data_IF_368672053880
#
_entry.id   IF_368672053880
#
_cell.length_a   1.000
_cell.length_b   1.000
_cell.length_c   1.000
_cell.angle_alpha   90.00
_cell.angle_beta   90.00
_cell.angle_gamma   90.00
#
_symmetry.space_group_name_H-M   'P 1'
#
loop_
_entity.id
_entity.type
_entity.pdbx_description
1 polymer ?
#
# COMPACT_ATOMS: atom_id res chain seq x y z
N UNK A 1 -4.59 7.32 -1.11
CA UNK A 1 -5.57 6.03 -1.15
C UNK A 1 -7.02 6.68 -1.63
N UNK A 2 -7.39 6.09 -2.48
CA UNK A 2 -9.38 7.11 -2.51
C UNK A 2 -9.80 5.43 -1.74
N UNK A 3 -11.08 5.24 -1.66
CA UNK A 3 -11.70 4.15 -1.39
C UNK A 3 -12.76 4.13 -3.00
N UNK A 4 -12.12 2.86 -2.96
CA UNK A 4 -12.43 2.56 -4.34
C UNK A 4 -13.31 3.78 -5.57
N UNK A 5 -11.52 3.88 -5.84
CA UNK A 5 -11.70 5.05 -6.81
C UNK A 5 -12.13 6.49 -6.74
N UNK A 6 -13.61 6.67 -5.54
CA UNK A 6 -14.23 8.08 -5.20
C UNK A 6 -13.33 8.81 -4.81
N UNK A 7 -13.24 10.00 -6.05
CA UNK A 7 -12.68 11.91 -5.73
C UNK A 7 -13.10 12.03 -4.47
N UNK A 8 -14.22 11.73 -4.00
CA UNK A 8 -14.69 12.35 -2.44
C UNK A 8 -14.14 11.82 -1.07
N UNK A 9 -14.23 10.18 -1.16
CA UNK A 9 -13.45 9.62 -0.13
C UNK A 9 -11.81 9.00 -0.64
N UNK A 10 -10.91 9.85 0.02
CA UNK A 10 -9.35 9.19 0.07
C UNK A 10 -8.90 10.11 0.99
N UNK A 11 -7.35 9.70 0.99
CA UNK A 11 -6.50 10.13 1.87
C UNK A 11 -5.40 9.92 1.33
N UNK A 12 -4.24 11.31 2.17
CA UNK A 12 -2.59 10.59 1.68
C UNK A 12 -1.98 11.34 2.83
N UNK A 13 -1.10 10.84 3.09
CA UNK A 13 0.07 11.63 4.36
C UNK A 13 0.84 12.56 3.58
N UNK A 14 0.86 13.42 4.15
CA UNK A 14 1.63 14.62 4.37
C UNK A 14 2.93 14.34 5.25
N UNK A 15 3.98 14.29 4.75
CA UNK A 15 5.56 14.16 5.53
C UNK A 15 6.35 15.44 5.46
N UNK A 16 7.03 15.60 6.78
CA UNK A 16 7.65 16.50 6.88
C UNK A 16 7.42 16.92 8.60
N UNK A 17 8.12 18.65 8.93
CA UNK A 17 7.83 19.48 9.89
C UNK A 17 6.47 19.44 10.46
N UNK A 18 5.47 19.52 9.81
CA UNK A 18 3.96 19.91 9.86
C UNK A 18 3.21 18.50 9.17
N UNK A 19 3.46 17.24 9.17
CA UNK A 19 3.08 16.07 8.74
C UNK A 19 1.91 15.52 9.32
N UNK A 20 0.96 15.13 8.56
CA UNK A 20 -0.60 14.97 9.23
C UNK A 20 -0.84 13.82 7.88
N UNK A 21 -1.93 13.22 8.19
CA UNK A 21 -2.75 12.53 7.40
C UNK A 21 -3.84 13.33 7.45
N UNK A 22 -4.16 13.42 5.90
CA UNK A 22 -5.17 14.38 5.37
C UNK A 22 -6.92 12.95 5.33
N UNK A 23 -7.74 13.25 5.70
CA UNK A 23 -8.79 12.24 5.29
C UNK A 23 -10.04 13.00 4.75
N UNK A 24 -10.38 13.26 3.71
CA UNK A 24 -11.86 13.76 2.83
C UNK A 24 -12.48 12.59 2.98
N UNK A 25 -14.20 13.23 3.30
CA UNK A 25 -15.21 12.27 3.35
C UNK A 25 -16.30 13.46 2.77
N UNK A 26 -17.09 13.14 1.50
CA UNK A 26 -17.85 14.25 1.22
C UNK A 26 -17.82 15.54 1.52
N UNK A 27 -16.51 15.66 0.78
CA UNK A 27 -15.91 17.04 0.61
C UNK A 27 -15.67 17.85 2.23
N UNK A 28 -15.95 16.83 2.97
CA UNK A 28 -15.21 17.53 4.28
C UNK A 28 -13.84 16.68 4.38
N UNK A 29 -12.76 17.91 4.91
CA UNK A 29 -11.44 17.14 5.07
C UNK A 29 -11.40 17.89 6.61
N UNK A 30 -10.22 16.47 6.86
CA UNK A 30 -9.68 16.65 8.45
C UNK A 30 -8.32 16.38 8.44
N UNK A 31 -7.63 17.44 9.06
CA UNK A 31 -6.25 16.41 9.51
C UNK A 31 -5.70 16.15 10.10
N UNK A 32 -4.99 15.09 10.43
CA UNK A 32 -5.30 14.01 11.84
C UNK A 32 -3.44 13.82 12.17
N UNK A 33 -3.14 14.44 13.54
CA UNK A 33 -2.22 13.80 14.09
C UNK A 33 -2.47 12.25 14.46
N UNK A 34 -2.03 11.67 13.47
CA UNK A 34 -2.16 9.94 13.95
C UNK A 34 -1.27 9.46 14.79
N UNK A 35 -0.23 10.09 15.61
CA UNK A 35 0.66 9.54 16.69
C UNK A 35 0.34 9.14 17.66
N UNK A 36 -0.27 8.34 18.56
CA UNK A 36 -0.31 8.47 20.22
C UNK A 36 0.18 7.66 20.67
N UNK A 37 0.51 7.88 21.67
CA UNK A 37 1.06 7.14 22.90
C UNK A 37 1.20 5.88 23.03
N UNK A 38 0.28 4.82 22.00
CA UNK A 38 -0.30 3.43 22.06
C UNK A 38 -0.01 2.87 20.62
N UNK A 39 1.10 3.51 20.10
CA UNK A 39 1.77 3.21 18.81
C UNK A 39 3.01 4.17 18.37
N UNK A 40 3.57 3.31 17.85
CA UNK A 40 5.28 3.40 17.73
C UNK A 40 5.44 4.49 16.54
N UNK A 41 4.47 4.76 15.96
CA UNK A 41 4.71 6.04 14.50
C UNK A 41 3.91 6.38 14.06
N UNK A 42 3.49 7.65 13.06
CA UNK A 42 2.52 7.74 12.35
C UNK A 42 2.23 6.60 11.57
N UNK A 43 0.68 6.72 10.57
CA UNK A 43 0.19 6.33 9.95
C UNK A 43 0.72 5.84 8.20
N UNK A 44 1.43 5.36 7.71
CA UNK A 44 2.08 5.32 6.36
C UNK A 44 1.26 4.40 5.21
N UNK A 45 0.90 3.07 5.28
CA UNK A 45 -0.12 2.81 4.44
C UNK A 45 -1.06 2.17 4.81
N UNK A 46 -2.06 2.37 3.55
CA UNK A 46 -3.43 2.77 3.63
C UNK A 46 -4.09 2.08 3.24
N UNK A 47 -5.59 1.25 3.55
CA UNK A 47 -6.36 0.82 2.43
C UNK A 47 -7.81 0.91 3.20
N UNK A 48 -8.93 1.43 2.61
CA UNK A 48 -9.97 1.67 2.91
C UNK A 48 -11.14 0.15 2.76
N UNK A 49 -11.47 0.02 4.61
CA UNK A 49 -13.00 -0.70 4.27
C UNK A 49 -14.10 0.02 3.49
N UNK A 50 -14.74 -1.00 2.67
CA UNK A 50 -15.42 -0.76 1.52
C UNK A 50 -17.06 0.22 2.21
N UNK A 51 -17.42 -0.12 3.29
CA UNK A 51 -18.33 0.70 3.92
C UNK A 51 -17.48 2.22 4.03
N UNK A 52 -16.73 2.51 3.81
CA UNK A 52 -16.23 3.88 3.74
C UNK A 52 -15.88 4.52 5.96
N UNK A 53 -16.27 3.81 6.70
CA UNK A 53 -16.09 4.01 7.91
C UNK A 53 -14.87 3.62 8.56
N UNK A 54 -14.38 3.16 7.53
CA UNK A 54 -12.98 2.59 8.75
C UNK A 54 -11.75 2.21 7.85
N UNK A 55 -10.69 2.68 8.25
CA UNK A 55 -9.10 2.74 7.38
C UNK A 55 -8.27 1.69 7.84
N UNK A 56 -7.49 0.96 7.73
CA UNK A 56 -6.40 0.07 7.83
C UNK A 56 -5.48 0.43 7.55
N UNK A 57 -4.62 1.19 8.65
CA UNK A 57 -3.74 1.88 8.13
C UNK A 57 -2.21 0.37 8.84
N UNK A 58 -0.83 0.86 8.17
CA UNK A 58 0.41 0.40 8.73
C UNK A 58 0.95 1.25 9.35
N UNK A 59 1.76 1.37 10.71
CA UNK A 59 2.60 2.55 11.17
C UNK A 59 4.07 1.94 11.19
N UNK A 60 5.04 2.71 10.88
CA UNK A 60 6.18 2.30 10.96
C UNK A 60 7.53 3.13 11.03
N UNK A 61 8.61 2.48 11.53
CA UNK A 61 9.50 3.44 12.00
C UNK A 61 10.30 2.55 10.77
N UNK A 62 10.55 3.66 9.35
CA UNK A 62 11.15 3.49 8.18
C UNK A 62 12.49 3.93 8.43
N UNK A 63 13.33 3.57 7.73
CA UNK A 63 14.88 3.95 7.51
C UNK A 63 15.68 3.93 6.01
N UNK A 64 16.73 3.85 5.70
CA UNK A 64 17.36 3.56 4.51
C UNK A 64 18.43 3.61 4.49
N UNK A 65 18.66 2.62 3.48
CA UNK A 65 20.46 2.05 3.76
C UNK A 65 20.75 2.66 2.09
N UNK A 66 22.20 2.33 1.83
CA UNK A 66 22.43 3.16 0.62
C UNK A 66 23.73 2.30 0.81
N UNK A 67 23.44 1.49 -0.94
CA UNK A 67 24.38 0.30 -0.91
C UNK A 67 25.52 0.94 -1.59
N UNK A 68 26.39 0.59 -1.34
CA UNK A 68 27.74 0.45 -1.86
C UNK A 68 28.51 -0.03 -2.19
N UNK A 69 28.59 0.30 -3.93
CA UNK A 69 29.52 -1.12 -4.69
C UNK A 69 28.42 -1.78 -5.46
N UNK A 70 27.08 -1.87 -4.73
CA UNK A 70 26.21 -2.81 -5.74
C UNK A 70 25.97 -1.55 -6.85
N UNK A 71 25.89 -2.37 -8.35
CA UNK A 71 25.61 -1.66 -9.63
C UNK A 71 24.12 -1.82 -9.69
N UNK A 72 23.01 -2.66 -9.22
CA UNK A 72 21.94 -2.98 -9.42
C UNK A 72 20.74 -2.23 -8.52
N UNK A 73 20.94 -2.38 -6.95
CA UNK A 73 20.45 -1.51 -6.06
C UNK A 73 21.40 -0.76 -5.66
N UNK A 74 21.01 0.56 -5.72
CA UNK A 74 20.94 1.81 -4.62
C UNK A 74 20.56 1.91 -3.40
N UNK A 75 19.25 1.86 -3.16
CA UNK A 75 18.91 2.27 -1.80
C UNK A 75 17.96 1.07 -1.44
N UNK A 76 18.17 0.75 -0.35
CA UNK A 76 16.76 -0.09 0.56
C UNK A 76 16.20 0.56 1.52
N UNK A 77 15.03 0.01 1.41
CA UNK A 77 14.16 0.75 2.43
C UNK A 77 13.53 -0.26 3.82
N UNK A 78 13.72 -0.43 5.04
CA UNK A 78 13.70 -1.18 5.89
C UNK A 78 13.05 -0.74 6.77
N UNK A 79 11.91 -1.52 8.01
CA UNK A 79 11.24 -1.10 8.71
C UNK A 79 12.10 -1.54 9.92
N UNK A 80 12.28 -0.37 11.74
CA UNK A 80 12.84 -1.27 12.43
C UNK A 80 11.45 -1.66 13.22
N UNK A 81 10.51 -1.45 13.03
CA UNK A 81 9.59 -2.03 13.85
C UNK A 81 7.78 -1.36 12.83
N UNK A 82 7.11 -2.16 12.67
CA UNK A 82 6.16 -1.83 11.64
C UNK A 82 4.33 -2.14 12.58
N UNK A 83 3.57 -2.03 12.69
CA UNK A 83 2.12 -2.49 13.16
C UNK A 83 1.27 -2.02 12.49
N UNK A 84 0.08 -2.49 12.85
CA UNK A 84 -1.07 -2.92 11.41
C UNK A 84 -2.17 -2.06 12.79
N UNK A 85 -2.95 -1.39 12.57
CA UNK A 85 -4.37 -1.28 13.22
C UNK A 85 -5.50 -0.62 12.34
N UNK A 86 -6.45 -0.64 12.76
CA UNK A 86 -7.65 0.03 11.59
C UNK A 86 -7.86 1.23 12.95
N UNK A 87 -8.77 1.91 11.88
CA UNK A 87 -9.10 3.48 12.27
C UNK A 87 -10.48 3.88 11.85
N UNK A 88 -11.46 3.97 12.82
CA UNK A 88 -12.72 4.51 12.16
C UNK A 88 -12.88 6.04 12.18
N UNK A 89 -12.78 6.31 10.94
CA UNK A 89 -12.94 7.73 10.57
C UNK A 89 -13.95 8.81 10.64
N UNK A 90 -14.99 8.03 11.71
CA UNK A 90 -15.95 8.34 11.81
C UNK A 90 -15.96 9.59 13.35
N UNK A 91 -15.65 8.80 14.29
CA UNK A 91 -14.77 9.14 15.60
C UNK A 91 -13.88 9.32 15.63
N UNK A 92 -12.97 9.25 14.76
CA UNK A 92 -11.30 9.37 15.01
C UNK A 92 -10.60 8.82 16.02
N UNK A 93 -11.06 7.23 16.18
CA UNK A 93 -10.69 6.33 17.09
C UNK A 93 -10.00 5.21 16.29
N UNK A 94 -8.88 4.65 17.12
CA UNK A 94 -7.84 3.35 16.65
C UNK A 94 -8.42 2.35 17.27
N UNK A 95 -8.72 0.98 16.63
CA UNK A 95 -9.05 0.07 17.07
C UNK A 95 -7.46 -1.31 17.06
N UNK A 96 -7.47 -1.49 18.26
CA UNK A 96 -6.03 -2.16 18.06
C UNK A 96 -6.05 -3.48 18.35
N UNK A 97 -5.16 -4.42 17.97
CA UNK A 97 -5.16 -5.92 18.03
C UNK A 97 -4.10 -6.05 18.35
N UNK A 98 -3.88 -6.74 19.62
CA UNK A 98 -2.64 -7.26 19.84
C UNK A 98 -2.05 -8.75 18.45
N UNK A 99 -2.74 -9.18 17.47
CA UNK A 99 -1.92 -10.38 16.61
C UNK A 99 -2.01 -9.58 15.85
N UNK A 100 -1.71 -8.12 15.25
CA UNK A 100 -1.46 -6.95 14.29
C UNK A 100 -0.06 -5.79 15.07
N UNK A 101 0.31 -6.32 15.99
CA UNK A 101 1.05 -5.48 16.61
C UNK A 101 2.16 -6.24 17.83
N UNK A 102 2.46 -7.62 16.67
CA UNK A 102 3.46 -8.74 16.95
C UNK A 102 5.23 -7.96 17.19
N UNK A 103 5.86 -8.85 17.71
CA UNK A 103 7.15 -8.25 17.50
C UNK A 103 7.94 -8.50 15.79
N UNK A 104 7.01 -9.20 15.45
CA UNK A 104 7.13 -9.31 13.75
C UNK A 104 6.89 -7.75 13.20
N UNK A 105 7.29 -7.35 11.69
CA UNK A 105 7.04 -6.26 10.82
C UNK A 105 5.27 -6.32 10.14
N UNK A 106 4.57 -6.43 11.18
CA UNK A 106 3.70 -6.31 10.50
C UNK A 106 2.95 -4.58 9.16
N UNK A 107 2.62 -4.62 7.99
CA UNK A 107 2.69 -3.79 6.99
C UNK A 107 1.54 -4.09 5.94
N UNK A 108 1.49 -2.78 4.94
CA UNK A 108 0.74 -3.35 4.33
C UNK A 108 -0.76 -4.02 4.02
N UNK A 109 -1.76 -3.54 4.54
CA UNK A 109 -2.85 -3.53 5.35
C UNK A 109 -3.46 -3.80 3.79
N UNK A 110 -4.73 -4.44 3.87
CA UNK A 110 -5.90 -4.18 2.62
C UNK A 110 -7.22 -4.84 3.33
N UNK A 111 -8.35 -4.13 3.17
CA UNK A 111 -9.41 -4.80 3.20
C UNK A 111 -9.95 -5.91 2.13
N UNK A 112 -10.19 -6.72 2.13
CA UNK A 112 -11.34 -7.43 0.77
C UNK A 112 -12.48 -6.69 0.57
N UNK A 113 -12.52 -7.19 -0.38
CA UNK A 113 -14.29 -6.03 -1.50
C UNK A 113 -15.41 -6.43 -0.69
N UNK A 114 -15.59 -7.56 0.41
CA UNK A 114 -17.09 -7.61 1.09
C UNK A 114 -16.54 -6.78 2.87
N UNK A 115 -15.36 -6.52 3.29
CA UNK A 115 -14.92 -6.21 4.35
C UNK A 115 -14.96 -6.54 5.68
N UNK A 116 -15.01 -8.02 5.35
CA UNK A 116 -15.00 -8.96 6.29
C UNK A 116 -12.80 -9.31 6.72
N UNK A 117 -12.54 -9.53 5.57
CA UNK A 117 -11.01 -9.94 5.76
C UNK A 117 -10.29 -8.69 5.73
N UNK A 118 -9.50 -8.75 6.83
CA UNK A 118 -8.28 -8.42 6.58
C UNK A 118 -6.87 -8.70 5.96
N UNK A 119 -6.47 -8.48 4.86
CA UNK A 119 -4.70 -9.25 4.43
C UNK A 119 -3.69 -7.58 4.89
N UNK A 120 -2.75 -8.88 5.10
CA UNK A 120 -1.71 -8.13 5.42
C UNK A 120 -0.17 -8.86 5.14
N UNK A 121 0.77 -8.15 5.26
CA UNK A 121 2.13 -8.82 5.48
C UNK A 121 2.41 -8.98 6.55
N UNK A 122 3.59 -10.27 7.02
CA UNK A 122 4.31 -9.99 8.25
C UNK A 122 5.26 -10.89 7.75
N UNK A 123 6.58 -10.04 8.69
CA UNK A 123 7.96 -11.04 8.42
C UNK A 123 8.30 -10.89 9.71
N UNK A 124 9.48 -11.97 9.80
CA UNK A 124 9.98 -12.42 11.62
C UNK A 124 10.82 -11.40 11.44
N UNK A 125 11.05 -10.91 12.88
CA UNK A 125 12.30 -9.64 13.29
C UNK A 125 13.31 -10.41 12.74
N UNK A 126 14.31 -9.25 11.68
CA UNK A 126 15.57 -9.50 12.04
C UNK A 126 16.33 -8.34 12.57
N UNK A 127 17.83 -8.11 12.48
CA UNK A 127 18.69 -7.42 12.93
C UNK A 127 18.69 -6.48 11.69
N UNK A 128 18.09 -4.90 11.47
CA UNK A 128 18.23 -4.21 10.80
C UNK A 128 18.98 -3.07 10.97
N UNK A 129 20.60 -2.14 9.94
CA UNK A 129 20.44 -2.58 8.70
C UNK A 129 21.47 -4.27 8.71
N UNK A 130 21.92 -4.78 8.97
CA UNK A 130 22.48 -5.72 9.12
C UNK A 130 22.09 -7.08 8.16
N UNK A 131 20.93 -7.35 8.46
CA UNK A 131 20.71 -8.78 7.89
C UNK A 131 19.03 -8.02 7.00
N UNK A 132 19.29 -6.69 6.25
CA UNK A 132 18.08 -6.26 5.49
C UNK A 132 17.77 -7.12 4.07
N UNK A 133 18.87 -8.18 3.81
CA UNK A 133 18.48 -8.95 2.92
C UNK A 133 17.46 -10.34 3.48
N UNK A 134 17.61 -10.42 4.74
CA UNK A 134 16.57 -11.64 5.15
C UNK A 134 15.48 -11.29 5.73
N UNK A 135 15.12 -10.11 5.79
CA UNK A 135 13.47 -9.79 5.96
C UNK A 135 12.64 -10.10 4.57
N UNK A 136 12.20 -11.26 4.91
CA UNK A 136 10.94 -11.55 4.28
C UNK A 136 9.53 -12.11 4.46
N UNK A 137 8.72 -11.22 3.75
CA UNK A 137 7.12 -10.92 4.18
C UNK A 137 6.52 -12.01 3.60
N UNK A 138 5.71 -12.87 4.70
CA UNK A 138 4.34 -13.39 4.37
C UNK A 138 3.44 -12.41 3.65
N UNK A 139 2.21 -13.19 3.42
CA UNK A 139 0.56 -12.67 2.65
C UNK A 139 0.44 -13.30 4.12
N UNK A 140 -0.66 -12.55 4.98
CA UNK A 140 -0.71 -12.97 5.64
C UNK A 140 -2.58 -12.78 6.01
N UNK A 141 -3.69 -13.21 6.33
CA UNK A 141 -4.85 -12.59 6.61
C UNK A 141 -5.75 -12.71 8.43
N UNK A 142 -6.67 -11.68 8.85
CA UNK A 142 -7.46 -11.86 9.86
C UNK A 142 -8.47 -11.46 9.42
N UNK A 143 -10.33 -12.38 10.20
CA UNK A 143 -11.39 -11.41 9.81
C UNK A 143 -11.22 -10.25 10.75
N UNK A 144 -12.49 -9.25 10.45
CA UNK A 144 -12.75 -8.06 10.71
C UNK A 144 -14.05 -8.07 10.95
N UNK A 145 -14.90 -7.68 11.95
CA UNK A 145 -16.17 -7.55 12.28
C UNK A 145 -16.72 -6.09 12.36
N UNK A 146 -16.95 -5.33 11.77
CA UNK A 146 -17.43 -3.77 11.60
C UNK A 146 -18.68 -3.70 12.50
N UNK A 147 -19.29 -4.57 12.41
CA UNK A 147 -20.59 -4.25 13.52
C UNK A 147 -20.27 -3.99 14.91
N UNK A 148 -19.30 -5.48 15.06
CA UNK A 148 -18.58 -5.27 16.61
C UNK A 148 -17.22 -4.91 17.14
N UNK A 149 -16.87 -3.99 15.97
CA UNK A 149 -15.48 -3.46 15.70
C UNK A 149 -14.26 -4.19 16.49
N UNK A 150 -14.38 -6.00 16.01
CA UNK A 150 -13.99 -6.60 16.57
C UNK A 150 -12.40 -7.66 15.58
N UNK A 151 -11.68 -8.52 15.78
CA UNK A 151 -10.82 -9.42 15.07
C UNK A 151 -11.17 -10.36 15.19
N UNK A 152 -10.44 -11.39 14.12
CA UNK A 152 -10.86 -12.94 14.56
C UNK A 152 -9.63 -13.46 15.74
N UNK A 153 -9.87 -14.63 16.07
CA UNK A 153 -8.79 -15.24 16.86
C UNK A 153 -7.84 -15.75 16.68
N UNK A 154 -7.19 -15.99 15.14
CA UNK A 154 -6.41 -16.62 14.48
C UNK A 154 -5.61 -15.86 13.61
N UNK A 155 -4.52 -15.25 12.80
CA UNK A 155 -4.15 -14.93 11.71
C UNK A 155 -3.78 -16.54 10.76
N UNK A 156 -4.17 -16.07 9.44
CA UNK A 156 -3.78 -17.27 8.56
C UNK A 156 -2.58 -16.77 7.45
N UNK A 157 -1.59 -17.74 7.22
CA UNK A 157 -1.07 -17.40 6.03
C UNK A 157 -1.44 -17.81 4.51
N UNK A 158 -1.89 -16.78 4.20
CA UNK A 158 -2.10 -17.12 2.20
C UNK A 158 -0.82 -17.58 1.18
N UNK A 159 0.08 -16.93 1.64
CA UNK A 159 1.52 -17.24 0.94
C UNK A 159 2.19 -17.10 2.21
N UNK A 160 3.10 -18.56 1.99
CA UNK A 160 4.67 -18.91 2.64
C UNK A 160 5.61 -18.48 1.67
N UNK A 161 6.18 -17.09 1.74
CA UNK A 161 6.92 -16.63 1.16
C UNK A 161 8.31 -16.52 1.45
N UNK A 162 8.24 -16.71 2.67
CA UNK A 162 9.37 -16.75 3.67
C UNK A 162 10.07 -18.29 3.37
N UNK A 163 9.53 -19.51 3.53
CA UNK A 163 9.79 -20.98 2.66
C UNK A 163 10.18 -21.10 1.52
N UNK A 164 10.17 -20.22 0.76
CA UNK A 164 10.73 -19.99 -0.51
C UNK A 164 11.61 -18.92 -0.77
N UNK A 165 12.00 -18.36 0.45
CA UNK A 165 13.43 -17.31 0.12
C UNK A 165 12.45 -16.23 -0.73
N UNK A 166 11.84 -16.17 -0.35
CA UNK A 166 11.05 -14.57 -1.58
C UNK A 166 9.77 -13.56 -0.68
N UNK A 167 9.94 -12.80 -0.88
CA UNK A 167 9.02 -11.71 0.01
C UNK A 167 7.75 -11.12 -0.81
N UNK A 168 6.73 -11.15 -0.04
CA UNK A 168 5.62 -10.41 -0.50
C UNK A 168 5.17 -9.36 -0.25
N UNK A 169 4.81 -7.93 -0.82
CA UNK A 169 4.42 -6.79 -0.77
C UNK A 169 2.96 -6.14 -1.37
N UNK A 170 2.37 -5.18 -0.54
CA UNK A 170 1.40 -4.43 -1.25
C UNK A 170 0.17 -5.87 -1.66
N UNK A 171 -0.38 -5.98 -0.78
CA UNK A 171 -1.40 -7.33 -1.30
C UNK A 171 -2.78 -6.39 -1.72
N UNK A 172 -3.69 -6.06 -2.74
CA UNK A 172 -4.49 -5.06 -3.00
C UNK A 172 -5.35 -6.17 -4.16
N UNK A 173 -6.77 -6.35 -3.48
CA UNK A 173 -7.71 -6.84 -3.51
C UNK A 173 -8.36 -6.23 -4.82
N UNK A 174 -9.18 -6.87 -5.94
CA UNK A 174 -10.36 -6.32 -6.97
C UNK A 174 -11.23 -5.76 -6.30
N UNK A 175 -11.87 -4.88 -6.35
CA UNK A 175 -13.34 -4.33 -5.80
C UNK A 175 -14.15 -5.45 -6.44
N UNK A 176 -14.17 -6.46 -7.73
CA UNK A 176 -15.31 -7.86 -7.20
C UNK A 176 -14.90 -8.76 -6.26
N UNK A 177 -13.76 -8.25 -5.78
CA UNK A 177 -13.21 -9.88 -5.38
C UNK A 177 -12.67 -11.23 -5.48
N UNK A 178 -12.68 -11.32 -6.86
CA UNK A 178 -11.90 -12.14 -7.42
C UNK A 178 -10.29 -12.18 -7.26
N UNK A 179 -10.00 -11.39 -6.99
CA UNK A 179 -8.44 -11.50 -7.35
C UNK A 179 -7.77 -10.83 -6.12
N UNK A 180 -6.45 -11.16 -5.72
CA UNK A 180 -5.62 -10.65 -4.76
C UNK A 180 -4.28 -10.18 -5.51
N UNK A 181 -3.75 -9.05 -5.76
CA UNK A 181 -2.54 -8.59 -6.56
C UNK A 181 -1.68 -7.99 -5.79
N UNK A 182 -0.49 -8.63 -5.55
CA UNK A 182 0.32 -8.63 -5.25
C UNK A 182 2.15 -8.40 -5.82
N UNK A 183 2.82 -8.06 -5.28
CA UNK A 183 4.44 -7.50 -5.52
C UNK A 183 5.14 -8.83 -4.72
N UNK A 184 6.18 -9.67 -5.71
CA UNK A 184 7.14 -10.21 -5.40
C UNK A 184 8.43 -10.72 -5.50
N UNK A 185 9.03 -10.49 -4.46
CA UNK A 185 10.66 -10.37 -4.91
C UNK A 185 11.22 -10.94 -3.75
N UNK A 186 12.64 -11.03 -4.32
CA UNK A 186 14.02 -12.31 -3.32
C UNK A 186 14.08 -11.52 -2.21
N UNK A 187 13.88 -9.91 -1.65
CA UNK A 187 13.33 -9.90 -0.20
C UNK A 187 13.26 -8.76 0.05
N UNK A 188 12.94 -7.55 1.04
CA UNK A 188 12.62 -6.56 1.34
C UNK A 188 10.95 -5.91 1.48
N UNK A 189 10.91 -4.73 1.87
CA UNK A 189 9.93 -4.08 1.85
C UNK A 189 9.33 -2.99 0.70
N UNK A 190 10.21 -3.27 -0.43
CA UNK A 190 10.34 -2.23 -1.53
C UNK A 190 11.20 -2.74 -2.42
N UNK A 191 10.25 -3.14 -3.11
CA UNK A 191 10.25 -3.42 -4.74
C UNK A 191 10.53 -2.77 -5.96
N UNK A 192 10.57 -1.32 -6.06
CA UNK A 192 10.65 -0.52 -6.81
C UNK A 192 12.36 -0.50 -7.19
N UNK A 193 13.25 -0.59 -5.88
CA UNK A 193 14.33 -0.84 -6.11
C UNK A 193 14.42 -2.48 -6.42
N UNK A 194 13.96 -3.21 -6.46
CA UNK A 194 14.43 -4.45 -6.75
C UNK A 194 14.12 -5.07 -8.35
N UNK A 195 15.03 -5.18 -8.99
CA UNK A 195 14.73 -5.49 -10.54
C UNK A 195 14.38 -6.54 -10.64
N UNK A 196 14.30 -7.08 -9.94
CA UNK A 196 13.47 -8.78 -10.18
C UNK A 196 12.00 -8.81 -9.69
N UNK A 197 11.77 -7.80 -9.08
CA UNK A 197 10.15 -7.67 -8.56
C UNK A 197 9.40 -7.84 -9.72
N UNK A 198 8.11 -9.23 -9.75
CA UNK A 198 7.29 -9.12 -10.43
C UNK A 198 5.98 -8.66 -9.63
N UNK A 199 4.95 -8.38 -10.05
CA UNK A 199 3.47 -8.33 -10.30
C UNK A 199 3.29 -10.13 -10.40
N UNK A 200 2.07 -10.52 -9.31
CA UNK A 200 1.63 -11.59 -9.18
C UNK A 200 0.16 -11.47 -9.18
N UNK A 201 -0.53 -12.41 -9.27
CA UNK A 201 -2.59 -12.26 -9.20
C UNK A 201 -2.61 -13.68 -8.29
N UNK A 202 -3.30 -13.82 -7.18
CA UNK A 202 -4.22 -14.75 -6.44
C UNK A 202 -5.16 -14.80 -6.80
N UNK A 203 -6.21 -16.05 -7.29
CA UNK A 203 -7.71 -16.53 -7.42
C UNK A 203 -7.88 -16.53 -6.24
N UNK A 204 -8.98 -15.62 -5.51
CA UNK A 204 -8.79 -15.78 -3.98
C UNK A 204 -10.32 -16.77 -4.06
N UNK A 205 -10.85 -17.70 -5.02
CA UNK A 205 -11.72 -18.46 -4.98
C UNK A 205 -11.16 -19.84 -4.88
N UNK A 206 -9.67 -20.51 -4.99
CA UNK A 206 -9.36 -21.29 -5.07
C UNK A 206 -7.55 -21.52 -4.42
N UNK A 207 -7.20 -19.89 -4.46
CA UNK A 207 -6.03 -19.66 -4.10
C UNK A 207 -4.55 -20.03 -4.88
N UNK A 208 -5.19 -20.49 -5.79
CA UNK A 208 -3.92 -20.37 -6.89
C UNK A 208 -3.02 -18.68 -7.53
N UNK A 209 -2.15 -19.32 -7.67
CA UNK A 209 -1.37 -17.79 -8.13
C UNK A 209 -0.09 -17.86 -9.64
N UNK A 210 -0.28 -17.04 -10.02
CA UNK A 210 0.85 -16.96 -10.91
C UNK A 210 1.09 -15.31 -11.23
N UNK A 211 2.14 -15.36 -12.08
CA UNK A 211 2.94 -13.93 -12.66
C UNK A 211 2.34 -13.25 -13.67
N UNK A 212 1.59 -12.47 -13.62
CA UNK A 212 1.45 -11.34 -15.05
C UNK A 212 2.29 -11.04 -16.36
N UNK A 213 3.03 -12.74 -16.67
CA UNK A 213 3.73 -12.34 -17.39
C UNK A 213 4.38 -11.67 -18.26
N UNK A 214 2.95 -10.98 -19.11
CA UNK A 214 2.65 -9.83 -20.04
C UNK A 214 2.77 -8.92 -19.46
N UNK A 215 2.24 -8.30 -18.34
CA UNK A 215 2.36 -6.80 -17.52
C UNK A 215 4.11 -6.73 -16.89
N UNK A 216 4.76 -8.36 -16.71
CA UNK A 216 6.08 -7.90 -16.06
C UNK A 216 7.28 -7.43 -17.24
N UNK A 217 8.32 -7.05 -16.34
CA UNK A 217 8.96 -6.62 -17.78
C UNK A 217 10.61 -7.31 -16.66
N UNK A 218 11.60 -6.62 -17.69
CA UNK A 218 13.27 -7.43 -17.05
C UNK A 218 13.51 -6.38 -16.13
N UNK A 219 12.91 -5.06 -15.53
CA UNK A 219 12.45 -4.18 -14.69
C UNK A 219 11.95 -4.22 -13.85
N UNK A 220 12.14 -3.47 -12.65
CA UNK A 220 11.19 -4.02 -11.56
C UNK A 220 9.81 -3.56 -11.26
N UNK A 221 8.47 -3.99 -11.11
CA UNK A 221 7.47 -3.71 -10.79
C UNK A 221 6.82 -3.41 -9.47
N UNK A 222 6.52 -2.23 -9.14
CA UNK A 222 5.78 -2.10 -7.51
C UNK A 222 4.65 -1.34 -7.63
N UNK A 223 4.32 -1.23 -6.31
CA UNK A 223 3.02 -0.55 -6.13
C UNK A 223 1.73 -0.57 -7.59
N UNK A 224 0.80 -1.20 -7.11
CA UNK A 224 -0.14 -1.25 -8.00
C UNK A 224 -1.68 -1.17 -7.34
N UNK A 225 -2.12 -0.82 -8.18
CA UNK A 225 -3.93 -0.46 -7.90
C UNK A 225 -4.80 -1.27 -9.16
N UNK A 226 -6.61 -1.19 -8.50
CA UNK A 226 -7.63 -1.71 -9.30
C UNK A 226 -8.21 -0.13 -9.60
N UNK A 227 -8.87 -0.46 -10.94
CA UNK A 227 -9.78 0.62 -11.35
C UNK A 227 -11.36 -0.18 -10.59
N UNK A 228 -12.11 0.61 -10.63
CA UNK A 228 -13.31 0.45 -9.89
C UNK A 228 -14.10 -0.83 -10.86
N UNK A 229 -14.21 -0.81 -12.24
CA UNK A 229 -14.87 -2.29 -12.83
C UNK A 229 -13.75 -3.58 -12.48
N UNK A 230 -12.33 -3.34 -11.85
CA UNK A 230 -11.36 -4.66 -11.40
C UNK A 230 -11.12 -5.04 -12.92
N UNK A 231 -10.96 -4.52 -14.40
CA UNK A 231 -10.25 -4.93 -15.24
C UNK A 231 -9.59 -4.12 -15.77
N UNK A 232 -8.83 -3.35 -15.07
CA UNK A 232 -7.36 -2.49 -15.23
C UNK A 232 -7.11 -2.30 -13.83
N UNK A 233 -5.80 -2.71 -14.19
CA UNK A 233 -4.33 -2.11 -13.02
C UNK A 233 -3.68 -1.11 -14.01
N UNK A 234 -3.35 -0.66 -12.82
CA UNK A 234 -2.24 0.73 -12.75
C UNK A 234 -1.25 0.14 -11.63
N UNK A 235 0.59 0.63 -12.52
CA UNK A 235 0.97 0.08 -11.75
C UNK A 235 2.78 0.95 -11.76
N UNK A 236 3.62 1.01 -10.59
CA UNK A 236 5.06 1.79 -10.65
C UNK A 236 5.74 0.69 -11.57
N UNK A 237 6.77 1.64 -12.50
CA UNK A 237 7.43 0.51 -13.08
C UNK A 237 8.82 1.38 -13.20
N UNK A 238 10.17 0.56 -13.48
CA UNK A 238 10.90 1.44 -14.05
C UNK A 238 12.12 1.26 -15.52
N UNK A 239 10.57 0.14 -15.99
CA UNK A 239 11.02 -0.30 -17.48
C UNK A 239 11.22 0.55 -18.29
N UNK A 240 10.91 1.58 -18.43
CA UNK A 240 11.44 2.60 -19.33
C UNK A 240 12.69 2.91 -19.46
N UNK A 241 13.34 3.73 -18.00
CA UNK A 241 15.01 4.23 -18.31
C UNK A 241 15.67 3.80 -16.84
N UNK A 242 14.99 2.17 -16.05
CA UNK A 242 15.79 1.96 -14.69
C UNK A 242 16.03 3.07 -13.42
N UNK A 243 15.77 4.22 -14.01
CA UNK A 243 16.33 5.30 -13.21
C UNK A 243 14.53 5.83 -12.42
N UNK A 244 13.32 6.17 -13.20
CA UNK A 244 12.34 7.03 -12.69
C UNK A 244 11.23 5.94 -12.72
N UNK A 245 10.48 5.62 -11.37
CA UNK A 245 9.14 5.05 -11.64
C UNK A 245 8.18 5.67 -12.48
N UNK A 246 7.85 4.93 -13.39
CA UNK A 246 6.33 5.58 -14.55
C UNK A 246 5.18 5.14 -13.91
N UNK A 247 4.35 5.29 -14.34
CA UNK A 247 2.62 4.81 -14.53
C UNK A 247 2.28 3.67 -15.54
N UNK A 248 2.29 2.60 -15.52
CA UNK A 248 1.72 1.68 -16.31
C UNK A 248 0.57 1.37 -16.46
N UNK A 249 -0.29 0.99 -17.18
CA UNK A 249 -1.45 0.37 -17.14
C UNK A 249 -1.76 -0.73 -17.84
N UNK A 250 -2.23 -1.78 -17.81
CA UNK A 250 -2.51 -2.65 -18.26
C UNK A 250 -4.37 -3.49 -17.93
N UNK A 251 -4.55 -3.94 -18.61
CA UNK A 251 -6.08 -5.15 -18.86
C UNK A 251 -6.18 -6.00 -18.09
N UNK A 252 -6.29 -6.69 -17.03
CA UNK A 252 -6.68 -8.15 -16.36
C UNK A 252 -8.40 -8.90 -17.38
N UNK A 253 -7.79 -9.80 -18.00
CA UNK A 253 -9.06 -10.36 -18.73
C UNK A 253 -10.07 -10.98 -17.36
N UNK A 254 -10.83 -11.82 -17.93
CA UNK A 254 -11.87 -13.15 -17.02
C UNK A 254 -10.75 -14.06 -16.30
N UNK A 255 -9.98 -14.36 -16.97
CA UNK A 255 -9.00 -15.44 -16.70
C UNK A 255 -7.54 -15.43 -15.89
N UNK A 256 -7.82 -14.20 -15.20
CA UNK A 256 -6.81 -13.18 -14.78
C UNK A 256 -5.37 -12.87 -15.59
N UNK A 257 -5.02 -13.20 -16.65
CA UNK A 257 -4.47 -12.37 -17.55
C UNK A 257 -4.37 -11.34 -17.73
N UNK A 258 -3.15 -10.82 -17.98
CA UNK A 258 -2.68 -9.24 -18.02
C UNK A 258 -2.41 -9.48 -19.52
N UNK A 259 -3.13 -7.81 -20.30
CA UNK A 259 -2.80 -7.46 -21.37
C UNK A 259 -1.21 -6.85 -21.12
N UNK A 260 -0.64 -6.57 -22.87
CA UNK A 260 0.53 -5.72 -22.41
C UNK A 260 0.36 -4.26 -22.30
N UNK A 261 1.21 -3.71 -21.44
CA UNK A 261 0.86 -2.22 -20.88
C UNK A 261 1.14 -1.09 -21.82
N UNK A 262 0.93 -0.05 -21.40
CA UNK A 262 1.16 1.02 -21.99
C UNK A 262 1.63 2.03 -21.06
N UNK A 263 2.39 2.65 -21.37
CA UNK A 263 2.60 4.18 -19.79
C UNK A 263 1.35 5.19 -20.18
N UNK A 264 1.12 5.20 -18.77
CA UNK A 264 -0.14 6.62 -18.35
C UNK A 264 0.48 7.72 -19.56
N UNK A 265 -0.95 8.12 -20.59
CA UNK A 265 -0.32 9.37 -21.41
C UNK A 265 -0.67 10.27 -20.93
N UNK A 266 0.38 11.34 -21.16
CA UNK A 266 0.19 12.58 -20.63
C UNK A 266 0.03 13.87 -21.78
N UNK A 267 -1.00 15.18 -21.07
CA UNK A 267 -1.35 16.02 -22.08
C UNK A 267 0.13 16.27 -23.32
N UNK A 268 1.19 16.47 -22.43
CA UNK A 268 2.37 16.83 -23.17
C UNK A 268 2.92 15.40 -23.52
N UNK A 269 3.30 14.69 -24.71
CA UNK A 269 3.89 13.74 -25.14
C UNK A 269 5.53 13.50 -24.32
N UNK A 270 6.51 14.78 -24.22
CA UNK A 270 7.40 15.33 -23.77
C UNK A 270 7.42 14.96 -22.35
N UNK A 271 6.62 14.81 -21.94
CA UNK A 271 6.30 15.41 -20.35
C UNK A 271 7.58 14.08 -19.60
N UNK A 272 7.60 13.02 -19.91
CA UNK A 272 8.14 12.23 -18.62
C UNK A 272 9.95 12.05 -19.39
N UNK A 273 10.26 13.26 -20.48
CA UNK A 273 11.49 13.07 -20.87
C UNK A 273 11.86 14.64 -20.28
N UNK A 274 11.33 15.03 -19.55
CA UNK A 274 11.70 16.62 -18.97
C UNK A 274 11.16 16.59 -17.82
N UNK A 275 10.25 15.92 -16.73
CA UNK A 275 10.24 15.94 -15.69
C UNK A 275 11.41 15.09 -14.86
N UNK A 276 11.81 15.41 -13.50
CA UNK A 276 12.51 14.77 -12.94
C UNK A 276 11.43 14.40 -11.62
N UNK A 277 10.37 13.80 -11.52
CA UNK A 277 9.43 13.39 -10.84
C UNK A 277 9.25 11.97 -10.77
N UNK A 278 9.61 11.38 -9.90
CA UNK A 278 9.11 9.97 -9.97
C UNK A 278 7.60 9.62 -9.07
N UNK A 279 7.03 8.25 -9.78
CA UNK A 279 5.59 8.26 -9.15
C UNK A 279 5.70 6.56 -8.61
N UNK A 280 5.31 6.75 -7.48
CA UNK A 280 5.56 5.35 -6.91
C UNK A 280 4.98 5.08 -6.48
N UNK A 281 3.59 5.31 -6.04
CA UNK A 281 2.23 5.15 -5.40
C UNK A 281 0.61 5.21 -5.73
N UNK A 282 0.52 4.74 -7.12
CA UNK A 282 -0.26 5.18 -8.00
C UNK A 282 -1.92 5.35 -7.39
N UNK A 283 -3.30 5.86 -7.89
CA UNK A 283 -3.92 5.17 -7.08
C UNK A 283 -4.76 5.80 -8.66
N UNK A 284 -6.22 5.32 -8.46
CA UNK A 284 -7.48 5.15 -9.73
C UNK A 284 -8.28 6.35 -9.18
N UNK A 285 -8.80 7.13 -9.52
CA UNK A 285 -9.68 7.92 -9.20
C UNK A 285 -10.92 8.32 -10.53
N UNK A 286 -12.02 8.06 -9.93
CA UNK A 286 -13.42 7.58 -10.92
C UNK A 286 -13.64 9.09 -11.39
N UNK A 287 -13.49 10.06 -11.07
CA UNK A 287 -13.46 11.16 -11.88
C UNK A 287 -12.16 12.46 -11.17
N UNK A 288 -12.51 13.21 -11.35
CA UNK A 288 -11.34 14.92 -10.98
C UNK A 288 -11.13 14.82 -9.60
N UNK A 289 -10.37 14.93 -8.67
CA UNK A 289 -10.24 14.93 -7.96
C UNK A 289 -10.58 16.76 -7.66
N UNK A 290 -11.68 17.16 -7.06
CA UNK A 290 -11.98 18.63 -6.46
C UNK A 290 -10.72 18.76 -5.31
N UNK A 291 -10.15 19.20 -5.23
CA UNK A 291 -9.07 19.35 -4.20
C UNK A 291 -8.44 21.14 -4.28
N UNK A 292 -8.75 21.77 -3.66
CA UNK A 292 -8.69 23.35 -3.78
C UNK A 292 -7.31 23.40 -3.19
N UNK A 293 -6.31 23.31 -4.04
CA UNK A 293 -4.78 23.56 -3.22
C UNK A 293 -3.96 24.76 -2.89
N UNK A 294 -4.83 25.78 -2.95
CA UNK A 294 -4.49 26.87 -1.81
C UNK A 294 -4.72 26.71 -0.50
N UNK A 295 -5.85 26.08 -0.57
CA UNK A 295 -6.90 25.79 0.94
C UNK A 295 -6.10 24.81 1.64
N UNK A 296 -5.97 23.84 0.98
CA UNK A 296 -5.21 22.64 1.63
C UNK A 296 -3.63 23.05 1.84
N UNK A 297 -3.00 24.02 0.90
CA UNK A 297 -1.95 24.49 1.44
C UNK A 297 -1.69 25.26 2.95
N UNK A 298 -2.71 26.14 3.08
CA UNK A 298 -2.74 26.91 4.34
C UNK A 298 -3.06 26.17 5.28
N UNK A 299 -4.06 24.86 4.78
CA UNK A 299 -4.20 24.16 6.05
C UNK A 299 -2.64 23.16 6.53
N UNK A 300 -2.71 22.79 5.63
CA UNK A 300 -1.26 21.97 5.87
C UNK A 300 0.17 22.87 6.69
N UNK A 301 -0.11 23.85 6.48
CA UNK A 301 0.87 24.61 7.10
C UNK A 301 0.34 25.23 8.24
N UNK A 302 -1.05 25.31 9.08
CA UNK A 302 -2.09 25.17 10.11
C UNK A 302 -0.63 24.71 11.21
N UNK A 303 -1.38 24.75 12.39
CA UNK A 303 -1.06 23.74 13.74
C UNK A 303 -1.79 23.17 14.19
N UNK A 304 -3.16 23.41 13.25
CA UNK A 304 -4.93 22.86 13.99
C UNK A 304 -4.85 21.28 13.59
N UNK A 305 -4.86 20.16 14.54
CA UNK A 305 -5.42 19.00 14.21
C UNK A 305 -5.99 18.43 14.63
N UNK A 306 -6.49 17.48 14.52
CA UNK A 306 -7.31 16.48 15.45
C UNK A 306 -6.85 15.00 15.37
N UNK A 307 -6.14 15.05 17.09
CA UNK A 307 -5.73 13.98 17.72
C UNK A 307 -6.46 12.87 17.70
N UNK A 308 -6.01 11.64 17.03
CA UNK A 308 -6.72 10.46 16.71
C UNK A 308 -6.98 9.75 18.10
N UNK A 309 -7.54 9.58 18.76
CA UNK A 309 -7.47 8.44 20.55
C UNK A 309 -7.50 6.82 20.06
N UNK A 310 -7.35 6.52 21.29
CA UNK A 310 -7.51 5.00 20.77
C UNK A 310 -8.86 4.23 21.63
N UNK A 311 -9.37 3.20 20.81
CA UNK A 311 -10.58 3.02 21.52
C UNK A 311 -10.13 2.16 22.94
N UNK A 312 -11.28 2.63 23.79
CA UNK A 312 -10.92 1.67 25.44
C UNK A 312 -11.36 0.09 25.12
#
# INVERSE_FOLDING_TARGET
TANATSPDQFLFHLRGKHGATVVQTEGQRKWLETKTDRTIAKTVYSYWHPSGDYVAHSNNKIHQLFWTGNNERYIEVYDDASDVIVHNVRNDQYILEPLLMTEDFETYPAFSSDGKTLYFCSAPKVDVPAQAEDVHYNLCSISFDKETETFGNQVDTLIDAVSAGKSVTFPRPSYDGRWLLYSYADFGCFPINHKEADLWLMDLQDGSTHPLERANSSYCESFHNWSSDSHWILFASRRGDSLYSRIYIAQIDENGNASKPFLLPQKDPDFYHKTLFTFNVPDFTSEKVNFRIRGAYEEAFSDERVQVTVKE
#
